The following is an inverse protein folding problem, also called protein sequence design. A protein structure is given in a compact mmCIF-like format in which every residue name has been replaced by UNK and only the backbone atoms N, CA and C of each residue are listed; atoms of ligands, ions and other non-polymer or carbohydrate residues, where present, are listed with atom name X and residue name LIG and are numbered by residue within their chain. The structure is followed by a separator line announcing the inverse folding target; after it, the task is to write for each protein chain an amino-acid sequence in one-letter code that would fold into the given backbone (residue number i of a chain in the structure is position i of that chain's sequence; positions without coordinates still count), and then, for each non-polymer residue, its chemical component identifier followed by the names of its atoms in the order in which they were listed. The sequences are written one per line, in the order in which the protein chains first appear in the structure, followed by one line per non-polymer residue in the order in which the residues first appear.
data_IF_962726968753
#
_entry.id   IF_962726968753
#
_cell.length_a   1.000
_cell.length_b   1.000
_cell.length_c   1.000
_cell.angle_alpha   90.00
_cell.angle_beta   90.00
_cell.angle_gamma   90.00
#
_symmetry.space_group_name_H-M   'P 1'
#
loop_
_entity.id
_entity.type
_entity.pdbx_description
1 polymer ?
#
# COMPACT_ATOMS: atom_id res chain seq x y z
N UNK A 1 -23.50 16.71 32.07
CA UNK A 1 -22.78 15.66 31.76
C UNK A 1 -22.56 15.32 29.92
N UNK A 2 -21.21 16.41 30.04
CA UNK A 2 -20.69 16.50 28.63
C UNK A 2 -19.96 14.93 28.56
N UNK A 3 -20.70 14.19 27.73
CA UNK A 3 -19.45 12.99 27.26
C UNK A 3 -18.46 13.52 26.79
N UNK A 4 -16.99 13.00 27.08
CA UNK A 4 -16.06 12.87 26.48
C UNK A 4 -15.78 12.15 25.30
N UNK A 5 -15.93 12.52 23.89
CA UNK A 5 -15.77 12.25 22.97
C UNK A 5 -14.52 11.92 22.83
N UNK A 6 -14.54 10.39 22.61
CA UNK A 6 -12.76 9.09 22.42
C UNK A 6 -12.53 9.91 21.36
N UNK A 7 -11.48 10.61 21.39
CA UNK A 7 -10.69 10.74 19.81
C UNK A 7 -10.55 10.06 18.79
N UNK A 8 -11.31 9.91 17.60
CA UNK A 8 -10.99 8.72 16.84
C UNK A 8 -9.96 8.92 16.53
N UNK A 9 -8.91 7.87 16.31
CA UNK A 9 -7.69 7.56 15.90
C UNK A 9 -7.73 7.64 14.61
N UNK A 10 -7.40 8.79 13.90
CA UNK A 10 -7.08 9.64 12.33
C UNK A 10 -6.21 7.91 11.48
N UNK A 11 -6.36 7.70 10.55
CA UNK A 11 -5.59 6.59 9.69
C UNK A 11 -4.58 7.00 9.40
N UNK A 12 -3.86 8.18 9.32
CA UNK A 12 -2.39 8.62 9.06
C UNK A 12 -1.68 8.04 10.34
N UNK A 13 -2.21 7.39 11.54
CA UNK A 13 -1.64 7.27 13.06
C UNK A 13 -1.36 5.64 12.37
N UNK A 14 -1.90 4.69 11.53
CA UNK A 14 -1.58 3.90 10.68
C UNK A 14 -0.52 3.45 9.59
N UNK A 15 -0.34 4.48 8.96
CA UNK A 15 0.84 5.16 8.05
C UNK A 15 1.78 4.66 8.22
N UNK A 16 2.48 3.57 7.26
CA UNK A 16 3.99 3.07 7.57
C UNK A 16 4.59 3.21 6.29
N UNK A 17 5.91 3.79 6.32
CA UNK A 17 7.17 3.62 5.23
C UNK A 17 7.99 2.31 5.43
N UNK A 18 8.03 1.65 4.12
CA UNK A 18 9.17 0.48 4.73
C UNK A 18 10.46 0.18 3.20
N UNK A 19 11.37 0.18 3.36
CA UNK A 19 12.60 -0.23 2.87
C UNK A 19 12.87 -1.56 2.57
N UNK A 20 12.83 -2.46 1.70
CA UNK A 20 12.68 -3.84 1.14
C UNK A 20 13.31 -3.91 0.11
N UNK A 21 14.25 -5.23 0.43
CA UNK A 21 14.79 -5.81 -1.16
C UNK A 21 14.38 -7.22 -1.04
N UNK A 22 14.74 -7.89 -1.80
CA UNK A 22 14.17 -9.52 -2.29
C UNK A 22 15.58 -9.91 -2.97
N UNK A 23 16.09 -10.81 -2.49
CA UNK A 23 16.87 -11.58 -3.05
C UNK A 23 16.55 -12.95 -4.23
N UNK A 24 17.24 -12.68 -5.22
CA UNK A 24 17.16 -13.51 -6.20
C UNK A 24 16.90 -13.13 -7.67
N UNK A 25 17.51 -13.99 -8.84
CA UNK A 25 16.46 -13.32 -9.68
C UNK A 25 15.47 -13.18 -10.56
N UNK A 26 14.34 -13.07 -9.61
CA UNK A 26 13.49 -13.31 -9.61
C UNK A 26 12.83 -11.92 -9.92
N UNK A 27 11.24 -12.15 -10.17
CA UNK A 27 10.92 -10.64 -10.47
C UNK A 27 10.17 -10.06 -8.97
N UNK A 28 9.82 -8.78 -8.74
CA UNK A 28 9.18 -8.47 -7.47
C UNK A 28 8.07 -9.45 -7.37
N UNK A 29 7.00 -9.57 -8.46
CA UNK A 29 6.27 -10.38 -8.88
C UNK A 29 5.67 -11.35 -8.30
N UNK A 30 6.93 -12.07 -7.98
CA UNK A 30 7.11 -13.75 -7.72
C UNK A 30 7.33 -13.61 -6.02
N UNK A 31 7.51 -12.58 -5.60
CA UNK A 31 7.77 -12.50 -3.81
C UNK A 31 6.77 -11.29 -3.34
N UNK A 32 6.00 -10.58 -4.34
CA UNK A 32 4.54 -9.70 -4.07
C UNK A 32 3.92 -9.56 -5.03
N UNK A 33 2.46 -9.58 -4.70
CA UNK A 33 1.41 -9.89 -5.18
C UNK A 33 0.58 -8.07 -4.67
N UNK A 34 -0.03 -7.49 -6.12
CA UNK A 34 -0.27 -6.16 -5.84
C UNK A 34 -1.58 -6.76 -6.45
N UNK A 35 -2.68 -6.11 -5.88
CA UNK A 35 -4.25 -6.08 -5.85
C UNK A 35 -4.96 -5.15 -6.06
N UNK A 36 -6.37 -5.13 -6.34
CA UNK A 36 -6.66 -3.90 -6.20
C UNK A 36 -6.63 -2.74 -7.69
N UNK A 37 -6.96 -2.04 -7.53
CA UNK A 37 -6.71 -1.00 -8.41
C UNK A 37 -7.56 0.23 -9.09
N UNK A 38 -7.56 1.02 -10.29
CA UNK A 38 -8.25 2.17 -10.52
C UNK A 38 -9.15 1.62 -11.39
N UNK A 39 -8.57 0.61 -12.47
CA UNK A 39 -9.47 -0.43 -12.97
C UNK A 39 -10.57 -1.21 -12.54
N UNK A 40 -10.50 -1.16 -10.98
CA UNK A 40 -11.22 -2.15 -10.31
C UNK A 40 -12.30 -1.28 -9.47
N UNK A 41 -11.94 0.03 -9.17
CA UNK A 41 -12.37 1.01 -8.45
C UNK A 41 -12.02 0.59 -7.25
N UNK A 42 -11.10 0.17 -6.44
CA UNK A 42 -10.38 -0.22 -5.37
C UNK A 42 -8.80 0.79 -5.37
N UNK A 43 -8.58 0.67 -3.93
CA UNK A 43 -6.63 0.86 -4.25
C UNK A 43 -6.52 -0.02 -3.52
N UNK A 44 -4.98 0.18 -4.83
CA UNK A 44 -4.12 -0.60 -4.90
C UNK A 44 -3.51 -1.19 -3.36
N UNK A 45 -3.42 -2.60 -3.13
CA UNK A 45 -3.17 -3.33 -1.73
C UNK A 45 -2.58 -4.40 -2.02
N UNK A 46 -1.71 -5.30 -1.26
CA UNK A 46 -0.64 -6.13 -0.92
C UNK A 46 -1.91 -7.14 -1.42
N UNK A 47 -1.50 -7.85 -1.34
CA UNK A 47 -1.96 -9.34 -1.92
C UNK A 47 -1.19 -10.39 -0.57
N UNK A 48 -0.72 -11.56 -1.53
CA UNK A 48 0.01 -12.56 -1.08
C UNK A 48 1.93 -11.70 -0.89
N UNK A 49 2.30 -12.03 -0.06
CA UNK A 49 4.10 -11.66 0.43
C UNK A 49 4.69 -12.97 0.65
N UNK A 50 5.66 -13.37 -0.07
CA UNK A 50 6.74 -14.53 0.27
C UNK A 50 7.27 -13.81 1.38
N UNK A 51 7.45 -13.71 2.83
CA UNK A 51 7.67 -13.50 3.63
C UNK A 51 9.22 -13.61 3.61
N UNK A 52 9.50 -15.16 3.37
CA UNK A 52 10.76 -15.78 3.11
C UNK A 52 12.00 -15.30 2.43
N UNK A 53 11.34 -14.77 1.47
CA UNK A 53 12.26 -14.11 0.26
C UNK A 53 12.57 -12.75 0.36
N UNK A 54 12.44 -12.02 1.10
CA UNK A 54 11.99 -10.33 1.11
C UNK A 54 12.59 -10.00 2.56
N UNK A 55 13.34 -9.14 2.60
CA UNK A 55 14.26 -8.43 4.03
C UNK A 55 13.89 -7.08 4.04
N UNK A 56 13.44 -6.72 5.36
CA UNK A 56 13.35 -5.52 5.84
C UNK A 56 14.49 -4.44 6.23
N UNK A 57 14.64 -4.02 5.56
CA UNK A 57 15.92 -2.44 5.97
C UNK A 57 15.38 -1.93 6.65
N UNK A 58 14.30 -1.05 6.61
CA UNK A 58 13.63 -0.33 7.43
C UNK A 58 12.36 -0.23 7.82
N UNK A 59 11.33 0.15 8.27
CA UNK A 59 9.95 0.41 9.13
C UNK A 59 9.06 -1.36 9.00
N UNK A 60 8.37 -1.27 9.06
CA UNK A 60 7.21 -2.97 9.50
C UNK A 60 7.44 -4.00 8.33
N UNK A 61 7.48 -5.25 7.93
CA UNK A 61 7.21 -6.41 7.26
C UNK A 61 5.93 -6.09 6.31
N UNK A 62 5.98 -5.79 5.21
CA UNK A 62 4.78 -5.53 4.59
C UNK A 62 3.69 -6.58 4.89
N UNK A 63 2.52 -6.18 4.95
CA UNK A 63 1.71 -7.27 5.20
C UNK A 63 0.68 -7.43 3.98
N UNK A 64 -0.32 -8.47 3.80
CA UNK A 64 -1.65 -8.58 2.86
C UNK A 64 -2.97 -7.85 3.52
N UNK A 65 -3.20 -7.03 2.41
CA UNK A 65 -4.26 -6.00 3.12
C UNK A 65 -3.45 -4.47 3.09
N UNK A 66 -2.16 -4.49 3.46
CA UNK A 66 -1.75 -2.83 3.09
C UNK A 66 -2.15 -2.64 2.03
N UNK A 67 -2.44 -1.13 2.44
CA UNK A 67 -2.99 -0.51 1.49
C UNK A 67 -2.01 0.70 0.45
N UNK A 68 -1.35 0.67 -0.59
CA UNK A 68 -0.23 1.05 -1.35
C UNK A 68 -0.44 2.86 -1.13
N UNK A 69 0.38 3.89 -0.88
CA UNK A 69 0.04 5.51 -1.05
C UNK A 69 1.17 5.76 -2.08
N UNK A 70 2.38 4.97 -1.55
CA UNK A 70 3.77 5.92 -2.72
C UNK A 70 4.32 4.44 -2.51
N UNK A 71 5.15 4.38 -3.88
CA UNK A 71 6.53 3.20 -4.04
C UNK A 71 7.61 4.10 -4.97
N UNK A 72 8.75 4.30 -3.94
CA UNK A 72 9.47 4.75 -4.48
C UNK A 72 9.48 6.18 -4.56
N UNK A 73 8.92 7.19 -3.85
CA UNK A 73 8.75 8.74 -4.22
C UNK A 73 7.46 8.65 -5.57
N UNK A 74 6.93 7.51 -6.09
CA UNK A 74 5.92 7.76 -6.67
C UNK A 74 4.44 7.79 -6.08
N UNK A 75 3.59 8.88 -5.75
CA UNK A 75 2.46 8.55 -5.12
C UNK A 75 1.25 7.71 -5.73
N UNK A 76 0.59 7.02 -5.71
CA UNK A 76 -0.04 6.39 -6.29
C UNK A 76 -1.33 6.68 -5.75
N UNK A 77 -2.04 7.17 -5.15
CA UNK A 77 -2.95 8.03 -4.65
C UNK A 77 -3.54 9.26 -5.51
N UNK A 78 -2.47 9.76 -6.12
CA UNK A 78 -2.86 10.56 -7.52
C UNK A 78 -3.03 9.74 -8.57
N UNK A 79 -2.52 8.80 -8.82
CA UNK A 79 -2.79 8.20 -9.89
C UNK A 79 -3.96 7.88 -10.24
N UNK A 80 -4.96 7.02 -9.00
CA UNK A 80 -6.47 6.95 -8.85
C UNK A 80 -7.01 8.12 -9.29
N UNK A 81 -6.67 9.48 -9.49
CA UNK A 81 -7.51 10.87 -8.94
C UNK A 81 -7.61 10.58 -10.48
N UNK A 82 -6.53 11.24 -11.16
CA UNK A 82 -6.23 10.60 -12.65
C UNK A 82 -6.39 10.03 -13.53
N UNK A 83 -6.94 8.74 -13.28
CA UNK A 83 -7.20 7.88 -14.00
C UNK A 83 -8.97 7.84 -14.05
N UNK A 84 -9.55 8.52 -12.91
CA UNK A 84 -10.89 7.88 -13.16
C UNK A 84 -11.38 9.22 -13.80
N UNK A 85 -10.18 10.40 -13.96
CA UNK A 85 -10.73 11.79 -14.56
C UNK A 85 -10.69 11.39 -16.08
N UNK A 86 -10.05 11.02 -16.39
CA UNK A 86 -10.04 10.17 -17.90
C UNK A 86 -10.80 9.34 -18.16
N UNK A 87 -11.26 8.43 -17.73
CA UNK A 87 -12.50 7.31 -18.37
C UNK A 87 -14.09 8.33 -17.83
N UNK A 88 -14.10 9.45 -17.65
CA UNK A 88 -15.23 10.45 -17.66
C UNK A 88 -15.39 11.27 -18.77
N UNK A 89 -14.50 11.68 -19.49
CA UNK A 89 -14.87 12.52 -20.74
C UNK A 89 -15.09 11.63 -21.78
#
# INVERSE_FOLDING_TARGET
MSKTLKKKKHWSTKVQESAVSWGGSGELAAVLEVRGGAELGEFPHLGHVASEAMVVHAGRFPCGGDVLLEVNGTPLVVMLRVSRLLRSV
#
